data_IF_346761996872
#
_entry.id   IF_346761996872
#
_cell.length_a   1.000
_cell.length_b   1.000
_cell.length_c   1.000
_cell.angle_alpha   90.00
_cell.angle_beta   90.00
_cell.angle_gamma   90.00
#
_symmetry.space_group_name_H-M   'P 1'
#
loop_
_entity.id
_entity.type
_entity.pdbx_description
1 polymer ?
#
# COMPACT_ATOMS: atom_id res chain seq x y z
N UNK A 1 -20.33 -4.80 19.12
CA UNK A 1 -19.13 -6.54 19.55
C UNK A 1 -17.65 -5.95 18.62
N UNK A 2 -16.74 -6.09 18.89
CA UNK A 2 -15.03 -5.93 18.58
C UNK A 2 -15.27 -7.27 18.18
N UNK A 3 -14.99 -7.81 17.14
CA UNK A 3 -14.67 -8.76 16.33
C UNK A 3 -13.11 -8.77 16.34
N UNK A 4 -12.34 -9.62 17.04
CA UNK A 4 -10.85 -9.70 17.61
C UNK A 4 -10.62 -8.78 18.93
N UNK A 5 -10.60 -9.06 20.05
CA UNK A 5 -9.48 -8.53 20.89
C UNK A 5 -7.86 -9.02 21.00
N UNK A 6 -7.77 -10.34 19.89
CA UNK A 6 -6.16 -11.20 20.46
C UNK A 6 -6.71 -11.75 19.16
N UNK A 7 -6.07 -11.24 18.08
CA UNK A 7 -5.33 -11.79 17.21
C UNK A 7 -4.35 -10.77 16.11
N UNK A 8 -3.78 -11.24 14.88
CA UNK A 8 -2.92 -10.70 14.39
C UNK A 8 -4.41 -9.49 13.40
N UNK A 9 -3.43 -8.45 13.33
CA UNK A 9 -4.16 -7.41 12.63
C UNK A 9 -3.88 -7.18 11.18
N UNK A 10 -4.14 -7.54 10.30
CA UNK A 10 -3.69 -7.05 8.76
C UNK A 10 -4.24 -5.51 8.36
N UNK A 11 -2.67 -5.09 7.83
CA UNK A 11 -2.53 -4.03 7.65
C UNK A 11 -2.10 -4.17 6.49
N UNK A 12 -2.56 -3.66 5.19
CA UNK A 12 -2.25 -3.57 4.07
C UNK A 12 -2.33 -1.71 3.42
N UNK A 13 -0.44 -1.76 2.67
CA UNK A 13 -0.28 -0.39 2.17
C UNK A 13 -0.04 -0.73 0.62
N UNK A 14 -0.07 0.13 -0.02
CA UNK A 14 -0.12 0.36 -1.75
C UNK A 14 1.19 0.73 -1.96
N UNK A 15 1.68 0.45 -3.07
CA UNK A 15 2.74 0.78 -3.96
C UNK A 15 2.27 2.23 -4.97
N UNK A 16 3.10 3.50 -4.69
CA UNK A 16 2.43 4.16 -5.90
C UNK A 16 2.62 3.60 -7.38
N UNK A 17 1.84 4.25 -8.01
CA UNK A 17 1.64 4.60 -9.46
C UNK A 17 2.51 5.34 -10.16
N UNK A 18 3.60 5.94 -9.07
CA UNK A 18 4.17 6.89 -9.93
C UNK A 18 5.34 6.97 -8.79
N UNK A 19 6.61 5.92 -8.38
CA UNK A 19 7.35 6.28 -7.68
C UNK A 19 8.77 7.08 -7.59
N UNK A 20 8.40 7.86 -7.00
CA UNK A 20 9.42 8.79 -6.18
C UNK A 20 10.90 7.98 -6.20
N UNK A 21 12.15 8.24 -7.26
CA UNK A 21 13.38 7.85 -6.83
C UNK A 21 14.38 8.99 -7.37
N UNK A 22 15.68 9.18 -6.20
CA UNK A 22 16.29 10.13 -6.15
C UNK A 22 15.58 11.87 -6.68
N UNK A 23 14.53 12.12 -5.58
CA UNK A 23 13.60 13.03 -5.77
C UNK A 23 12.79 13.08 -7.61
N UNK A 24 12.75 12.28 -8.17
CA UNK A 24 11.97 12.03 -9.68
C UNK A 24 10.90 11.38 -9.27
N UNK A 25 10.08 11.96 -10.18
CA UNK A 25 8.74 11.29 -10.10
C UNK A 25 8.58 10.26 -11.54
N UNK A 26 8.49 9.03 -11.68
CA UNK A 26 8.34 8.51 -12.74
C UNK A 26 6.78 7.43 -12.36
N UNK A 27 7.02 7.48 -14.01
CA UNK A 27 5.24 6.34 -14.29
C UNK A 27 5.78 5.13 -13.98
N UNK A 28 5.33 3.81 -13.18
CA UNK A 28 5.24 2.79 -13.45
C UNK A 28 4.48 2.16 -13.52
N UNK A 29 4.55 0.43 -14.47
CA UNK A 29 3.93 -0.55 -14.50
C UNK A 29 4.53 -1.80 -14.41
N UNK A 30 3.93 -2.77 -14.70
CA UNK A 30 4.41 -4.42 -14.51
C UNK A 30 5.57 -4.37 -15.53
N UNK A 31 6.69 -5.05 -15.89
CA UNK A 31 7.50 -5.19 -16.78
C UNK A 31 6.90 -5.81 -18.27
N UNK A 32 5.83 -6.95 -17.33
CA UNK A 32 5.16 -7.94 -18.41
C UNK A 32 3.93 -7.38 -18.99
N UNK A 33 3.39 -5.95 -18.50
CA UNK A 33 2.33 -5.52 -19.26
C UNK A 33 1.28 -7.05 -19.33
N UNK A 34 0.57 -7.49 -18.35
CA UNK A 34 -0.61 -8.45 -18.26
C UNK A 34 -1.62 -7.72 -18.71
N UNK A 35 -2.46 -8.60 -20.16
CA UNK A 35 -3.49 -8.43 -20.91
C UNK A 35 -4.38 -8.48 -19.83
N UNK A 36 -4.56 -9.26 -18.78
CA UNK A 36 -5.96 -9.33 -18.04
C UNK A 36 -5.54 -8.35 -16.85
N UNK A 37 -4.66 -8.18 -16.75
CA UNK A 37 -4.66 -6.79 -15.53
C UNK A 37 -5.18 -5.54 -15.44
N UNK A 38 -5.89 -5.32 -14.59
CA UNK A 38 -6.70 -3.99 -14.86
C UNK A 38 -5.08 -2.71 -14.78
N UNK A 39 -5.49 -2.23 -15.88
CA UNK A 39 -4.31 -0.65 -15.77
C UNK A 39 -5.18 0.83 -15.76
N UNK A 40 -5.73 0.81 -14.31
CA UNK A 40 -6.58 2.42 -14.53
C UNK A 40 -5.66 3.44 -13.81
N UNK A 41 -5.82 4.41 -14.75
CA UNK A 41 -4.85 5.61 -14.33
C UNK A 41 -5.00 6.06 -13.39
N UNK A 42 -3.52 6.01 -12.79
CA UNK A 42 -3.35 6.80 -11.66
C UNK A 42 -3.55 5.61 -10.67
N UNK A 43 -3.49 4.67 -10.58
CA UNK A 43 -3.50 3.47 -9.90
C UNK A 43 -2.77 2.29 -10.19
N UNK A 44 -2.00 1.40 -9.40
CA UNK A 44 -0.79 0.86 -9.08
C UNK A 44 -1.61 -0.44 -10.17
N UNK A 45 -0.72 -0.72 -10.96
CA UNK A 45 -1.28 -2.17 -12.11
C UNK A 45 -2.10 -3.19 -11.13
N UNK A 46 -3.27 -3.82 -11.70
CA UNK A 46 -4.03 -4.68 -11.29
C UNK A 46 -5.11 -4.05 -9.91
N UNK A 47 -4.96 -3.46 -9.29
CA UNK A 47 -5.71 -2.25 -8.53
C UNK A 47 -6.70 -1.22 -8.86
N UNK A 48 -7.62 -1.59 -8.77
CA UNK A 48 -9.11 -0.32 -8.98
C UNK A 48 -9.23 0.39 -8.20
N UNK A 49 -9.54 1.44 -8.28
CA UNK A 49 -10.37 3.15 -7.33
C UNK A 49 -10.58 2.93 -6.41
N UNK A 50 -12.03 2.12 -7.11
CA UNK A 50 -12.68 1.91 -5.52
C UNK A 50 -12.70 1.25 -4.32
N UNK A 51 -11.50 0.20 -4.49
CA UNK A 51 -11.01 -0.82 -3.52
C UNK A 51 -11.14 0.19 -2.01
N UNK A 52 -11.50 -0.59 -0.79
CA UNK A 52 -11.26 -0.10 0.16
C UNK A 52 -9.55 0.38 0.67
N UNK A 53 -8.85 -0.45 0.59
CA UNK A 53 -6.85 -0.03 0.53
C UNK A 53 -6.86 0.86 -0.53
N UNK A 54 -7.21 0.62 -1.37
CA UNK A 54 -6.54 1.75 -2.79
C UNK A 54 -7.30 3.25 -2.72
N UNK A 55 -8.30 3.61 -2.12
CA UNK A 55 -9.15 4.24 -1.38
C UNK A 55 -8.14 5.18 -0.18
N UNK A 56 -7.60 3.95 0.78
CA UNK A 56 -6.61 5.42 1.83
C UNK A 56 -5.56 5.45 0.75
N UNK A 57 -4.65 4.51 0.04
CA UNK A 57 -3.75 4.76 -0.37
C UNK A 57 -3.42 6.09 -1.17
N UNK A 58 -4.94 6.52 -2.21
CA UNK A 58 -5.01 7.47 -2.93
C UNK A 58 -4.93 8.76 -1.72
N UNK A 59 -5.60 8.60 -0.78
CA UNK A 59 -5.86 9.84 0.31
C UNK A 59 -5.00 9.94 1.04
N UNK A 60 -3.67 8.90 1.10
CA UNK A 60 -2.66 9.49 1.96
C UNK A 60 -1.45 9.75 0.23
N UNK A 61 -1.72 9.83 -0.71
CA UNK A 61 -0.79 10.23 -1.85
C UNK A 61 0.10 8.59 -2.08
N UNK A 62 0.06 7.29 -1.61
CA UNK A 62 0.44 6.37 -1.69
C UNK A 62 2.03 6.31 -0.56
N UNK A 63 1.89 6.83 0.43
CA UNK A 63 2.95 7.16 1.15
C UNK A 63 2.84 5.87 2.21
N UNK A 64 3.74 5.12 2.70
CA UNK A 64 3.84 4.35 3.07
C UNK A 64 3.41 4.38 4.77
N UNK A 65 4.06 5.34 5.10
CA UNK A 65 3.67 5.68 6.73
C UNK A 65 2.50 6.18 6.84
N UNK A 66 1.79 6.90 6.40
CA UNK A 66 0.96 7.62 6.18
C UNK A 66 -0.29 6.62 6.12
N UNK A 67 -0.34 5.69 4.72
CA UNK A 67 -1.07 4.84 5.06
C UNK A 67 -1.23 3.56 6.06
N UNK A 68 -0.31 3.05 6.86
CA UNK A 68 -0.11 2.63 8.10
C UNK A 68 -0.84 3.24 9.07
N UNK A 69 -0.25 4.61 9.19
CA UNK A 69 -0.65 5.12 10.27
C UNK A 69 -2.15 5.33 9.93
N UNK A 70 -2.97 6.09 9.51
CA UNK A 70 -4.23 6.06 8.72
C UNK A 70 -5.37 4.85 9.12
N UNK A 71 -4.59 3.25 8.79
CA UNK A 71 -5.49 2.44 9.21
C UNK A 71 -5.12 1.59 10.47
N UNK A 72 -3.93 1.70 10.87
CA UNK A 72 -3.74 1.58 12.56
C UNK A 72 -4.85 2.76 13.59
N UNK A 73 -4.90 3.78 13.23
CA UNK A 73 -5.75 4.34 13.94
C UNK A 73 -6.98 3.96 13.71
N UNK A 74 -7.51 4.14 12.42
CA UNK A 74 -8.95 3.51 12.17
C UNK A 74 -9.44 2.09 13.04
N UNK A 75 -8.10 1.34 13.11
CA UNK A 75 -8.19 -0.03 13.91
C UNK A 75 -8.25 0.07 15.60
N UNK A 76 -7.73 1.05 15.78
CA UNK A 76 -7.40 1.37 17.24
C UNK A 76 -9.08 2.17 17.56
N UNK A 77 -9.41 2.94 17.12
CA UNK A 77 -10.77 3.63 17.18
C UNK A 77 -11.65 2.80 16.78
N UNK A 78 -12.11 1.59 16.12
CA UNK A 78 -12.63 0.36 16.40
C UNK A 78 -12.58 0.09 17.52
N UNK A 79 -11.47 -0.08 18.52
CA UNK A 79 -11.45 -0.35 20.06
C UNK A 79 -10.74 -2.02 19.46
N UNK A 80 -9.33 -2.14 18.40
CA UNK A 80 -8.51 -3.13 18.13
C UNK A 80 -7.46 -2.81 18.56
N UNK A 81 -6.76 -3.62 19.27
CA UNK A 81 -5.27 -3.23 20.14
C UNK A 81 -4.13 -3.57 18.77
N UNK A 82 -3.55 -2.52 18.66
CA UNK A 82 -2.72 -2.57 17.45
C UNK A 82 -1.21 -2.70 17.95
N UNK A 83 -1.08 -4.13 18.63
CA UNK A 83 0.38 -4.81 19.31
C UNK A 83 0.59 -5.60 18.17
N UNK A 84 0.49 -6.32 17.22
CA UNK A 84 0.16 -7.12 16.33
C UNK A 84 -0.10 -7.07 15.34
N UNK A 85 0.92 -6.75 14.25
CA UNK A 85 0.52 -6.35 12.64
C UNK A 85 1.23 -7.49 11.79
N UNK A 86 0.55 -8.03 10.91
CA UNK A 86 0.69 -8.48 9.58
C UNK A 86 0.15 -7.43 8.94
N UNK A 87 1.64 -7.19 7.94
CA UNK A 87 1.76 -6.12 6.81
C UNK A 87 2.02 -7.14 5.81
N UNK A 88 0.82 -6.32 4.93
CA UNK A 88 0.67 -6.53 3.45
C UNK A 88 1.01 -5.39 2.59
N UNK A 89 2.36 -5.78 1.48
CA UNK A 89 2.39 -4.49 0.55
C UNK A 89 1.67 -4.89 -0.86
N UNK A 90 1.26 -4.34 -1.31
CA UNK A 90 0.21 -4.22 -2.11
C UNK A 90 0.94 -3.38 -3.74
N UNK A 91 0.70 -3.92 -4.88
CA UNK A 91 0.54 -2.61 -6.31
C UNK A 91 0.52 -4.34 -7.13
N UNK A 92 1.74 -3.04 -8.02
CA UNK A 92 2.10 -4.12 -9.05
C UNK A 92 2.90 -5.31 -8.88
N UNK A 93 3.85 -5.34 -9.75
CA UNK A 93 4.78 -6.81 -9.41
C UNK A 93 5.69 -5.82 -8.71
N UNK A 94 6.38 -6.38 -7.54
CA UNK A 94 7.36 -6.12 -6.55
C UNK A 94 8.36 -6.02 -7.12
N UNK A 95 9.02 -7.13 -7.58
CA UNK A 95 10.65 -7.28 -8.60
C UNK A 95 10.67 -5.82 -9.53
N UNK A 96 9.40 -5.76 -9.97
CA UNK A 96 9.71 -4.12 -10.77
C UNK A 96 9.90 -3.22 -10.63
N UNK A 97 9.91 -2.73 -9.13
CA UNK A 97 9.53 -1.21 -8.88
C UNK A 97 11.29 -1.11 -8.84
N UNK A 98 11.43 0.02 -9.16
CA UNK A 98 13.03 0.69 -8.67
C UNK A 98 13.41 0.22 -7.11
N UNK A 99 14.68 -0.44 -6.84
CA UNK A 99 15.09 -0.95 -5.49
C UNK A 99 15.25 -0.46 -4.87
N UNK A 100 15.62 1.22 -5.33
CA UNK A 100 15.66 2.42 -4.50
C UNK A 100 14.15 2.63 -3.30
N UNK A 101 13.34 2.56 -4.32
CA UNK A 101 12.37 2.87 -3.89
C UNK A 101 11.36 1.40 -2.89
N UNK A 102 12.07 0.40 -3.41
CA UNK A 102 11.93 -0.91 -2.68
C UNK A 102 12.20 -0.82 -1.42
N UNK A 103 13.61 -0.17 -1.54
CA UNK A 103 14.63 0.05 0.40
C UNK A 103 14.15 1.21 0.90
N UNK A 104 13.61 2.01 0.54
CA UNK A 104 12.45 3.19 0.91
C UNK A 104 11.59 2.98 1.62
N UNK A 105 10.34 2.31 0.46
CA UNK A 105 9.26 1.69 0.97
C UNK A 105 8.89 0.84 2.09
N UNK A 106 10.21 -0.06 2.36
CA UNK A 106 10.10 -1.11 3.24
C UNK A 106 10.93 -0.37 4.87
N UNK A 107 12.06 0.07 4.29
CA UNK A 107 12.38 1.20 5.43
C UNK A 107 11.08 1.84 6.11
N UNK A 108 10.22 2.86 5.54
CA UNK A 108 9.37 3.64 6.42
C UNK A 108 8.65 3.09 6.72
N UNK A 109 8.07 1.90 6.33
CA UNK A 109 7.59 0.96 7.45
C UNK A 109 7.81 0.02 8.37
N UNK A 110 9.27 0.18 8.53
CA UNK A 110 9.58 -0.24 10.41
C UNK A 110 11.34 0.30 10.60
#
# INVERSE_FOLDING_TARGET
GVRSQSGVLVITVLTSPTPTVDGKVQPFSCQWDCYYCPNQPGQPRSYLRDEPAVLRANENGFDPVLQFTDRAATLAANGHPVDKVELLVLGGTWESYPRKYQESFIRDLF
#
